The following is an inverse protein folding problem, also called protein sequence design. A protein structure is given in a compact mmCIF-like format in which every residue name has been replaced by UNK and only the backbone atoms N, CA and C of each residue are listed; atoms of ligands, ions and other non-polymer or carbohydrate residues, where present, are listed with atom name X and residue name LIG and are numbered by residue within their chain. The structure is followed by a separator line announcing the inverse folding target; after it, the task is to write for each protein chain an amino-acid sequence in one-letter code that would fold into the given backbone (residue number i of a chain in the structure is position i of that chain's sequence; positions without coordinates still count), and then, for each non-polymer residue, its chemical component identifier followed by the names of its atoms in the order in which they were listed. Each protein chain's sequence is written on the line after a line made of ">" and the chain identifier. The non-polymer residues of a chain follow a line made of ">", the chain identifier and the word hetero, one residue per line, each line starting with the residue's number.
data_IF_161598763677
#
_entry.id   IF_161598763677
#
_cell.length_a   1.000
_cell.length_b   1.000
_cell.length_c   1.000
_cell.angle_alpha   90.00
_cell.angle_beta   90.00
_cell.angle_gamma   90.00
#
_symmetry.space_group_name_H-M   'P 1'
#
loop_
_entity.id
_entity.type
_entity.pdbx_description
1 polymer ?
#
# COMPACT_ATOMS: atom_id res chain seq x y z
N UNK A 1 -10.69 -0.44 13.41
CA UNK A 1 -11.08 -0.52 12.40
C UNK A 1 -11.50 -1.21 11.58
N UNK A 2 -13.13 -1.13 10.75
CA UNK A 2 -12.78 -2.36 9.44
C UNK A 2 -11.42 -2.30 8.66
N UNK A 3 -11.52 -3.12 7.99
CA UNK A 3 -10.23 -2.99 6.75
C UNK A 3 -10.45 -2.10 5.70
N UNK A 4 -9.81 -1.34 5.53
CA UNK A 4 -10.01 -0.67 4.17
C UNK A 4 -8.76 -0.92 3.03
N UNK A 5 -8.93 -1.79 1.96
CA UNK A 5 -8.26 -1.78 0.68
C UNK A 5 -8.11 -0.69 -0.06
N UNK A 6 -6.98 -0.58 -0.73
CA UNK A 6 -6.83 0.13 -1.73
C UNK A 6 -7.30 -0.74 -3.31
N UNK A 7 -7.18 -0.28 -4.24
CA UNK A 7 -7.60 -0.51 -5.59
C UNK A 7 -6.71 -1.68 -6.13
N UNK A 8 -5.38 -1.67 -5.35
CA UNK A 8 -3.91 -2.73 -5.57
C UNK A 8 -4.11 -3.54 -4.25
N UNK A 9 -4.97 -3.33 -3.42
CA UNK A 9 -5.11 -4.29 -2.40
C UNK A 9 -4.18 -3.90 -1.35
N UNK A 10 -3.25 -2.63 -1.01
CA UNK A 10 -2.89 -2.57 -0.03
C UNK A 10 -3.92 -2.00 1.36
N UNK A 11 -3.25 -1.95 2.40
CA UNK A 11 -4.37 -2.03 3.67
C UNK A 11 -4.23 -0.05 4.26
N UNK A 12 -5.20 0.53 3.45
CA UNK A 12 -5.02 1.78 4.00
C UNK A 12 -4.97 2.22 5.25
N UNK A 13 -6.06 1.45 6.26
CA UNK A 13 -6.13 1.87 7.34
C UNK A 13 -5.01 1.17 8.54
N UNK A 14 -3.76 0.28 7.87
CA UNK A 14 -3.22 0.17 8.43
C UNK A 14 -1.77 0.95 7.87
N UNK A 15 -1.92 1.94 6.78
CA UNK A 15 -1.00 3.08 6.70
C UNK A 15 -0.61 3.93 7.44
N UNK A 16 0.72 4.15 7.80
CA UNK A 16 1.13 5.66 8.77
C UNK A 16 0.94 6.53 7.65
N UNK A 17 0.64 6.75 6.32
CA UNK A 17 0.49 7.82 5.51
C UNK A 17 -1.08 8.16 5.34
N UNK A 18 -1.95 7.25 5.90
CA UNK A 18 -3.43 7.49 5.94
C UNK A 18 -3.97 8.91 6.43
N UNK A 19 -4.83 9.29 5.97
CA UNK A 19 -5.40 10.47 6.21
C UNK A 19 -5.85 10.39 7.84
N UNK A 20 -6.65 9.88 7.66
CA UNK A 20 -7.26 9.32 9.60
C UNK A 20 -6.14 8.95 10.45
N UNK A 21 -5.41 8.31 9.87
CA UNK A 21 -3.79 7.82 10.88
C UNK A 21 -3.27 9.21 11.15
N UNK A 22 -2.45 9.38 10.30
CA UNK A 22 -1.97 11.04 10.25
C UNK A 22 -2.63 12.53 11.34
N UNK A 23 -4.14 12.24 11.05
CA UNK A 23 -4.97 13.02 11.99
C UNK A 23 -4.69 12.53 13.26
N UNK A 24 -4.63 11.30 13.53
CA UNK A 24 -4.78 10.98 14.84
C UNK A 24 -3.27 11.09 15.10
N UNK A 25 -2.29 10.69 14.29
CA UNK A 25 -0.78 10.88 15.18
C UNK A 25 0.00 11.37 14.09
N UNK A 26 -0.25 12.68 14.22
CA UNK A 26 0.69 13.38 13.14
C UNK A 26 2.62 12.88 13.45
N UNK A 27 2.81 12.06 14.40
CA UNK A 27 4.58 11.85 14.11
C UNK A 27 4.85 10.63 12.97
N UNK A 28 3.59 9.90 12.60
CA UNK A 28 3.33 8.77 11.55
C UNK A 28 3.97 9.71 10.24
N UNK A 29 4.21 10.65 10.42
CA UNK A 29 4.77 11.24 8.59
C UNK A 29 6.18 10.87 9.15
N UNK A 30 7.06 11.38 10.13
CA UNK A 30 8.39 11.09 10.38
C UNK A 30 8.59 9.83 10.33
N UNK A 31 7.98 8.93 10.87
CA UNK A 31 8.14 7.97 11.27
C UNK A 31 7.95 6.45 9.75
N UNK A 32 7.14 6.89 9.11
CA UNK A 32 7.14 6.69 7.71
C UNK A 32 7.95 6.93 6.69
N UNK A 33 8.31 8.57 6.92
CA UNK A 33 9.42 9.03 6.03
C UNK A 33 10.70 7.93 5.58
N UNK A 34 11.26 8.00 7.72
CA UNK A 34 12.06 7.21 7.98
C UNK A 34 11.84 5.70 7.27
N UNK A 35 11.12 4.84 7.68
CA UNK A 35 10.34 3.83 7.25
C UNK A 35 10.59 3.41 5.41
N UNK A 36 9.84 4.27 4.99
CA UNK A 36 10.00 3.80 3.59
C UNK A 36 11.39 4.06 2.85
N UNK A 37 12.61 4.90 3.34
CA UNK A 37 14.04 5.38 3.26
C UNK A 37 14.66 3.86 3.63
N UNK A 38 14.39 3.76 4.37
CA UNK A 38 15.09 2.25 5.18
C UNK A 38 14.51 0.78 4.63
N UNK A 39 13.45 0.73 4.25
CA UNK A 39 12.77 -0.70 3.58
C UNK A 39 12.63 -0.79 1.87
N UNK A 40 12.48 0.95 1.73
CA UNK A 40 12.22 0.75 -0.05
C UNK A 40 13.19 1.79 -0.58
N UNK A 41 14.20 2.51 0.55
CA UNK A 41 14.99 3.43 -0.71
C UNK A 41 14.78 4.53 -1.02
N UNK A 42 13.84 5.36 -0.97
CA UNK A 42 13.13 6.33 -1.48
C UNK A 42 12.55 7.31 0.24
N UNK A 43 12.39 8.25 -0.49
CA UNK A 43 12.46 9.00 0.73
C UNK A 43 11.27 10.54 -0.02
N UNK A 44 10.23 10.19 1.13
CA UNK A 44 9.44 11.18 0.84
C UNK A 44 8.99 12.34 1.69
N UNK A 45 9.37 13.27 1.97
CA UNK A 45 9.39 15.01 3.28
C UNK A 45 8.07 14.58 3.76
N UNK A 46 8.41 14.24 5.38
CA UNK A 46 7.23 14.00 6.79
C UNK A 46 6.23 15.16 6.34
N UNK A 47 6.28 16.63 5.83
CA UNK A 47 5.47 17.73 5.35
C UNK A 47 4.39 17.09 4.05
N UNK A 48 4.87 16.29 2.96
CA UNK A 48 4.13 15.57 2.21
C UNK A 48 3.36 14.46 2.35
N UNK A 49 3.88 13.64 3.55
CA UNK A 49 2.96 12.21 3.68
C UNK A 49 1.68 12.83 4.72
N UNK A 50 0.89 12.15 3.70
CA UNK A 50 -0.61 12.33 3.54
C UNK A 50 -1.21 11.67 2.58
N UNK A 51 -2.31 11.02 2.70
CA UNK A 51 -2.91 10.10 1.99
C UNK A 51 -4.42 10.06 1.92
N UNK A 52 -5.27 10.20 1.32
CA UNK A 52 -6.61 10.42 1.09
C UNK A 52 -6.81 8.70 1.51
N UNK A 53 -6.04 8.29 0.26
CA UNK A 53 -6.13 6.48 0.15
C UNK A 53 -7.32 6.39 -1.44
N UNK A 54 -6.87 5.60 -2.26
CA UNK A 54 -7.96 5.56 -3.95
C UNK A 54 -9.40 5.39 -3.74
N UNK A 55 -9.79 5.04 -2.28
CA UNK A 55 -11.57 4.92 -2.03
C UNK A 55 -12.32 5.89 -1.56
N UNK A 56 -11.45 6.93 -0.82
CA UNK A 56 -12.30 7.97 0.27
C UNK A 56 -12.76 8.73 -0.75
N UNK A 57 -12.60 8.54 -2.30
CA UNK A 57 -12.59 10.45 -2.95
C UNK A 57 -12.42 11.31 -2.59
N UNK A 58 -10.81 11.54 -1.72
CA UNK A 58 -9.92 12.57 -1.65
C UNK A 58 -9.09 12.68 -2.63
N UNK A 59 -8.65 13.61 -3.09
CA UNK A 59 -7.53 14.40 -4.32
C UNK A 59 -5.95 14.24 -3.85
N UNK A 60 -5.60 14.11 -2.49
CA UNK A 60 -4.61 13.83 -2.16
C UNK A 60 -3.82 12.71 -2.04
N UNK A 61 -3.47 12.07 -3.00
CA UNK A 61 -3.05 10.71 -3.30
C UNK A 61 -1.50 10.62 -3.35
N UNK A 62 -0.47 10.23 -2.40
CA UNK A 62 0.92 10.11 -2.60
C UNK A 62 1.64 9.27 -3.73
N UNK A 63 1.51 7.97 -4.29
CA UNK A 63 1.14 7.28 -6.27
C UNK A 63 0.06 8.36 -7.16
N UNK A 64 0.74 9.12 -7.35
CA UNK A 64 0.32 9.95 -8.59
C UNK A 64 -0.23 9.25 -9.46
N UNK A 65 1.41 8.70 -9.85
CA UNK A 65 1.45 7.82 -11.16
C UNK A 65 1.19 6.26 -11.20
N UNK A 66 0.01 6.27 -10.33
CA UNK A 66 -0.46 4.46 -10.23
C UNK A 66 -0.87 4.29 -11.17
N UNK A 67 -0.40 3.25 -11.64
CA UNK A 67 -0.75 2.58 -12.98
C UNK A 67 -2.44 1.59 -12.84
N UNK A 68 -2.70 1.07 -11.30
CA UNK A 68 -3.46 0.04 -11.34
C UNK A 68 -5.24 1.24 -11.01
N UNK A 69 -4.54 1.94 -10.13
CA UNK A 69 -5.84 2.89 -9.90
C UNK A 69 -7.08 3.09 -11.48
N UNK A 70 -6.12 4.07 -12.39
CA UNK A 70 -7.17 3.97 -13.66
C UNK A 70 -7.85 2.69 -14.22
N UNK A 71 -6.93 1.87 -14.24
CA UNK A 71 -7.11 0.45 -14.78
C UNK A 71 -8.66 -0.22 -14.00
N UNK A 72 -8.23 -0.18 -12.93
CA UNK A 72 -9.85 -0.92 -11.58
C UNK A 72 -10.64 -0.08 -12.03
N UNK A 73 -10.87 1.55 -12.19
CA UNK A 73 -11.86 2.56 -12.68
C UNK A 73 -12.33 2.07 -14.21
N UNK A 74 -12.05 1.89 -14.95
CA UNK A 74 -11.87 1.46 -16.32
C UNK A 74 -12.62 0.17 -16.45
N UNK A 75 -12.15 -0.72 -15.80
CA UNK A 75 -12.70 -1.89 -15.42
C UNK A 75 -13.99 -2.49 -14.87
N UNK A 76 -14.42 -1.17 -14.04
CA UNK A 76 -15.34 -1.33 -13.22
C UNK A 76 -15.22 -2.15 -12.06
N UNK A 77 -14.53 -2.81 -11.34
CA UNK A 77 -13.94 -3.37 -10.58
C UNK A 77 -13.41 -3.23 -9.10
N UNK A 78 -13.76 -3.83 -7.77
CA UNK A 78 -13.55 -2.81 -6.49
C UNK A 78 -11.94 -3.04 -6.42
N UNK A 79 -11.26 -4.03 -6.94
CA UNK A 79 -10.00 -4.17 -6.92
C UNK A 79 -9.26 -5.36 -7.52
N UNK A 80 -7.90 -5.35 -7.82
CA UNK A 80 -7.13 -6.50 -8.24
C UNK A 80 -7.72 -7.71 -8.42
N UNK A 81 -8.18 -8.29 -7.49
CA UNK A 81 -8.87 -9.51 -7.13
C UNK A 81 -10.00 -9.95 -7.85
N UNK A 82 -10.90 -8.67 -8.26
CA UNK A 82 -12.20 -9.02 -8.92
C UNK A 82 -11.52 -9.03 -10.90
N UNK A 83 -10.42 -8.69 -10.99
CA UNK A 83 -10.22 -8.38 -12.20
C UNK A 83 -10.26 -10.10 -12.70
N UNK A 84 -10.84 -10.02 -14.25
CA UNK A 84 -10.54 -11.19 -14.75
C UNK A 84 -8.88 -11.72 -15.58
N UNK A 85 -8.20 -10.55 -15.55
CA UNK A 85 -6.25 -10.63 -15.95
C UNK A 85 -5.80 -10.49 -15.11
N UNK A 86 -6.37 -10.92 -13.71
CA UNK A 86 -5.44 -11.13 -12.55
C UNK A 86 -4.37 -12.41 -12.76
N UNK A 87 -3.20 -12.34 -12.72
CA UNK A 87 -2.23 -10.91 -12.05
C UNK A 87 -2.06 -10.53 -14.15
N UNK A 88 -1.99 -9.03 -14.04
CA UNK A 88 -1.47 -8.47 -15.27
C UNK A 88 0.05 -7.86 -14.75
N UNK A 89 0.54 -6.95 -15.99
CA UNK A 89 1.83 -6.28 -15.82
C UNK A 89 1.49 -5.02 -15.10
N UNK A 90 0.46 -4.20 -15.31
CA UNK A 90 0.07 -3.03 -14.50
C UNK A 90 0.34 -3.06 -13.03
N UNK A 91 -0.54 -4.25 -12.20
CA UNK A 91 -0.31 -4.61 -10.84
C UNK A 91 0.68 -5.27 -10.34
N UNK A 92 1.56 -5.98 -11.45
CA UNK A 92 3.21 -6.44 -10.76
C UNK A 92 4.01 -5.27 -10.49
N UNK A 93 3.65 -4.10 -10.91
CA UNK A 93 4.55 -2.83 -10.47
C UNK A 93 4.09 -2.53 -9.31
N UNK A 94 3.04 -3.06 -8.63
CA UNK A 94 2.77 -2.36 -7.45
C UNK A 94 2.46 -3.87 -6.75
N UNK A 95 3.17 -4.94 -6.63
CA UNK A 95 3.32 -6.33 -6.16
C UNK A 95 4.34 -6.24 -4.92
N UNK A 96 4.05 -6.52 -3.86
CA UNK A 96 4.98 -6.35 -2.50
C UNK A 96 4.40 -7.96 -1.68
N UNK A 97 5.36 -8.87 -2.17
CA UNK A 97 5.78 -9.98 -1.04
C UNK A 97 6.78 -9.38 -0.08
N UNK A 98 6.55 -9.83 1.48
CA UNK A 98 7.51 -9.70 2.45
C UNK A 98 8.60 -10.26 2.14
N UNK A 99 8.78 -11.47 1.99
CA UNK A 99 10.05 -12.19 1.24
C UNK A 99 11.16 -11.60 0.32
N UNK A 100 10.38 -11.06 -0.82
CA UNK A 100 10.92 -10.04 -1.55
C UNK A 100 11.63 -8.54 -1.19
N UNK A 101 10.87 -8.13 0.11
CA UNK A 101 11.65 -6.93 0.72
C UNK A 101 12.35 -7.25 1.75
N UNK A 102 12.07 -8.42 2.21
CA UNK A 102 13.56 -8.94 3.40
C UNK A 102 14.70 -9.26 2.09
N UNK A 103 14.73 -9.91 1.38
CA UNK A 103 15.82 -10.09 0.27
C UNK A 103 15.98 -9.20 -0.51
N UNK A 104 15.39 -7.88 -0.73
CA UNK A 104 16.06 -6.87 -1.52
C UNK A 104 16.99 -5.53 -0.32
N UNK A 105 16.15 -5.63 1.05
CA UNK A 105 16.97 -5.18 2.10
C UNK A 105 18.03 -5.72 2.67
N UNK A 106 18.18 -6.98 2.47
CA UNK A 106 19.70 -7.97 2.94
C UNK A 106 19.75 -7.93 4.23
N UNK A 107 18.66 -7.79 4.92
CA UNK A 107 18.60 -7.75 6.75
C UNK A 107 17.44 -8.75 7.02
N UNK A 108 17.40 -9.27 8.42
CA UNK A 108 16.01 -9.46 8.88
C UNK A 108 14.86 -8.17 9.35
N UNK A 109 13.79 -8.20 8.98
CA UNK A 109 12.96 -6.58 9.10
C UNK A 109 12.45 -7.53 10.58
N UNK A 110 12.23 -6.51 11.77
CA UNK A 110 12.25 -6.97 12.86
C UNK A 110 10.88 -6.66 12.58
N UNK A 111 9.80 -7.81 13.65
CA UNK A 111 8.57 -7.49 13.37
C UNK A 111 7.83 -6.63 13.66
N UNK A 112 8.06 -5.59 14.65
CA UNK A 112 7.12 -4.64 14.54
C UNK A 112 7.53 -3.74 13.67
N UNK A 113 8.82 -3.55 13.00
CA UNK A 113 8.91 -3.06 11.61
C UNK A 113 8.51 -3.40 10.36
N UNK A 114 8.16 -5.01 10.40
CA UNK A 114 6.80 -5.66 9.04
C UNK A 114 5.46 -5.09 9.29
N UNK A 115 5.01 -4.81 10.04
CA UNK A 115 3.73 -4.61 10.89
C UNK A 115 3.34 -2.89 10.43
N UNK A 116 4.48 -2.33 10.89
CA UNK A 116 3.90 -0.99 10.36
C UNK A 116 4.69 -0.38 9.02
N UNK A 117 5.52 -0.60 8.83
CA UNK A 117 6.70 -0.45 7.11
C UNK A 117 5.96 -1.45 6.52
N UNK A 118 5.86 -2.54 6.35
CA UNK A 118 5.68 -3.69 4.90
C UNK A 118 4.44 -4.06 4.79
N UNK A 119 3.55 -4.26 6.66
CA UNK A 119 1.98 -5.20 6.08
C UNK A 119 1.04 -4.48 5.45
N UNK A 120 0.78 -3.18 5.94
CA UNK A 120 0.41 -1.61 4.83
C UNK A 120 0.39 -2.33 3.54
N UNK A 121 1.35 -2.29 2.72
CA UNK A 121 2.03 -2.91 1.59
C UNK A 121 2.09 -4.48 1.11
N UNK A 122 2.13 -5.22 1.79
CA UNK A 122 2.26 -6.94 1.56
C UNK A 122 0.67 -7.27 0.97
N UNK A 123 0.34 -7.19 -0.28
CA UNK A 123 -1.38 -7.16 -1.17
C UNK A 123 -0.45 -8.52 -2.15
N UNK A 124 0.35 -9.17 -2.28
CA UNK A 124 0.38 -10.57 -2.87
C UNK A 124 -0.29 -11.32 -2.74
N UNK A 125 -0.21 -12.02 -1.46
CA UNK A 125 -0.60 -12.98 -0.80
C UNK A 125 -2.25 -12.33 -0.58
N UNK A 126 -2.29 -11.25 0.42
CA UNK A 126 -3.78 -10.67 0.52
C UNK A 126 -4.85 -10.97 -0.93
N UNK A 127 -4.12 -10.73 -1.58
CA UNK A 127 -4.64 -10.22 -3.42
C UNK A 127 -5.29 -11.82 -3.85
N UNK A 128 -4.22 -12.65 -3.38
CA UNK A 128 -4.51 -14.21 -3.97
C UNK A 128 -5.07 -14.88 -2.93
N UNK A 129 -5.28 -14.68 -1.33
CA UNK A 129 -6.48 -14.88 -0.65
C UNK A 129 -7.88 -14.61 -1.09
N UNK A 130 -7.83 -13.20 -1.87
CA UNK A 130 -9.20 -12.61 -2.05
C UNK A 130 -9.93 -13.43 -3.33
N UNK A 131 -8.84 -13.68 -4.42
CA UNK A 131 -9.24 -14.31 -5.52
C UNK A 131 -9.87 -15.60 -5.39
N UNK A 132 -9.42 -16.33 -4.20
CA UNK A 132 -9.78 -17.63 -4.20
C UNK A 132 -11.21 -17.55 -3.52
N UNK A 133 -11.68 -15.97 -3.07
CA UNK A 133 -13.24 -15.81 -2.48
C UNK A 133 -14.01 -15.22 -3.18
N UNK A 134 -13.54 -14.79 -4.17
CA UNK A 134 -14.74 -14.44 -5.54
C UNK A 134 -14.82 -15.13 -6.79
#
# INVERSE_FOLDING_TARGET
>A
MEEVLSRCGYRCDLCLAYAPNVQAHPEYRQTLSDGWFKYFGFRIPAEQIYCDGCLSGGTRLIDRECPVRPCVIEHAVDNCSACAEYVCDRLKERLVAFEEVERRVGMTILPEDRERFIRPYENQARLEKLKKRS
#
